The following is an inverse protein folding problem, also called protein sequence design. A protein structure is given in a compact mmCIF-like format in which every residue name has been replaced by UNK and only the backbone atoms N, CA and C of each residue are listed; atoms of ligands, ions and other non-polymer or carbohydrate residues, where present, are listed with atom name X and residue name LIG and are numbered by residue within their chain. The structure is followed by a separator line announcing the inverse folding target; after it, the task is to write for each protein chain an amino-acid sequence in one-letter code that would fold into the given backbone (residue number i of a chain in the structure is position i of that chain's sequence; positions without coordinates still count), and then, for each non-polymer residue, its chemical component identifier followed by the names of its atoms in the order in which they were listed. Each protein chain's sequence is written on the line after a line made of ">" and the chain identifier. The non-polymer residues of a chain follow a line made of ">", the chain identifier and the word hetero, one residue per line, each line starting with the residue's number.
data_IF_869859174006
#
_entry.id   IF_869859174006
#
_cell.length_a   1.000
_cell.length_b   1.000
_cell.length_c   1.000
_cell.angle_alpha   90.00
_cell.angle_beta   90.00
_cell.angle_gamma   90.00
#
_symmetry.space_group_name_H-M   'P 1'
#
loop_
_entity.id
_entity.type
_entity.pdbx_description
1 polymer ?
#
# COMPACT_ATOMS: atom_id res chain seq x y z
N UNK A 1 -12.59 -23.31 -2.44
CA UNK A 1 -11.68 -22.89 -2.61
C UNK A 1 -11.52 -21.24 -2.46
N UNK A 2 -10.85 -20.98 -2.30
CA UNK A 2 -10.91 -19.38 -1.84
C UNK A 2 -10.08 -18.89 -3.07
N UNK A 3 -10.72 -17.55 -3.03
CA UNK A 3 -10.11 -16.66 -4.01
C UNK A 3 -9.00 -15.54 -3.25
N UNK A 4 -7.81 -15.25 -4.04
CA UNK A 4 -6.75 -14.06 -3.43
C UNK A 4 -7.46 -13.08 -2.54
N UNK A 5 -8.43 -12.70 -3.11
CA UNK A 5 -8.99 -12.03 -1.95
C UNK A 5 -9.79 -11.93 -1.06
N UNK A 6 -10.16 -12.88 -0.86
CA UNK A 6 -10.71 -14.13 0.61
C UNK A 6 -9.66 -14.44 1.13
N UNK A 7 -8.27 -15.12 0.34
CA UNK A 7 -7.44 -15.33 1.18
C UNK A 7 -6.95 -14.29 2.14
N UNK A 8 -6.83 -13.18 1.08
CA UNK A 8 -6.35 -12.12 2.02
C UNK A 8 -7.10 -11.48 3.58
N UNK A 9 -8.37 -11.77 3.02
CA UNK A 9 -9.32 -11.05 4.16
C UNK A 9 -9.51 -12.01 5.39
N UNK A 10 -9.14 -13.56 5.32
CA UNK A 10 -9.01 -14.57 6.02
C UNK A 10 -8.01 -13.64 6.95
N UNK A 11 -6.35 -13.98 6.34
CA UNK A 11 -5.50 -13.47 6.95
C UNK A 11 -5.32 -12.05 7.36
N UNK A 12 -6.06 -10.89 7.49
CA UNK A 12 -6.68 -10.08 8.43
C UNK A 12 -7.19 -10.11 9.05
N UNK A 13 -8.45 -10.63 9.04
CA UNK A 13 -9.14 -11.36 10.11
C UNK A 13 -8.20 -12.17 11.24
N UNK A 14 -7.63 -12.98 10.73
CA UNK A 14 -6.64 -13.94 11.84
C UNK A 14 -5.66 -12.89 12.47
N UNK A 15 -4.92 -11.94 11.89
CA UNK A 15 -4.20 -10.97 12.61
C UNK A 15 -4.52 -10.06 13.66
N UNK A 16 -5.86 -9.60 12.97
CA UNK A 16 -6.85 -8.78 14.49
C UNK A 16 -7.92 -9.72 15.48
N UNK A 17 -7.75 -10.72 15.47
CA UNK A 17 -8.70 -11.81 16.07
C UNK A 17 -8.05 -11.56 17.53
N UNK A 18 -6.59 -11.64 18.07
CA UNK A 18 -6.41 -11.54 19.31
C UNK A 18 -6.35 -9.64 19.35
N UNK A 19 -6.66 -8.60 19.05
CA UNK A 19 -6.98 -7.49 19.14
C UNK A 19 -5.85 -6.62 19.72
N UNK A 20 -4.84 -6.61 18.55
CA UNK A 20 -3.57 -6.31 18.63
C UNK A 20 -3.56 -4.77 18.66
N UNK A 21 -2.33 -4.19 18.89
CA UNK A 21 -2.18 -2.18 18.73
C UNK A 21 -1.52 -2.45 17.68
N UNK A 22 -0.91 -2.81 16.76
CA UNK A 22 -0.09 -3.61 16.06
C UNK A 22 -0.28 -4.43 14.70
N UNK A 23 -0.26 -3.86 14.13
CA UNK A 23 -1.13 -4.36 12.43
C UNK A 23 -0.06 -4.27 11.87
N UNK A 24 0.73 -5.49 10.92
CA UNK A 24 1.79 -5.13 10.19
C UNK A 24 1.19 -5.73 8.93
N UNK A 25 1.38 -5.45 7.65
CA UNK A 25 1.14 -5.88 5.84
C UNK A 25 1.97 -6.07 5.25
N UNK A 26 2.04 -7.20 4.90
CA UNK A 26 3.15 -7.48 3.38
C UNK A 26 2.82 -7.21 2.49
N UNK A 27 2.83 -6.09 1.54
CA UNK A 27 2.05 -6.38 0.10
C UNK A 27 0.88 -6.97 0.26
N UNK A 28 -0.30 -6.33 0.67
CA UNK A 28 -1.60 -7.18 1.30
C UNK A 28 -2.13 -6.94 0.18
N UNK A 29 -1.73 -6.22 -1.41
CA UNK A 29 -2.91 -7.09 -2.05
C UNK A 29 -2.25 -7.31 -3.46
N UNK A 30 -0.65 -7.79 -2.91
CA UNK A 30 0.01 -8.71 -3.96
C UNK A 30 -0.89 -9.76 -4.87
N UNK A 31 -0.76 -9.91 -6.50
CA UNK A 31 -1.55 -10.50 -7.07
C UNK A 31 -3.09 -10.67 -7.12
N UNK A 32 -3.63 -9.58 -6.87
CA UNK A 32 -4.73 -9.18 -6.80
C UNK A 32 -5.39 -8.27 -7.93
N UNK A 33 -6.38 -8.11 -8.61
CA UNK A 33 -6.91 -7.14 -9.55
C UNK A 33 -7.09 -5.72 -9.28
N UNK A 34 -7.04 -4.76 -9.97
CA UNK A 34 -7.23 -3.35 -9.27
C UNK A 34 -8.06 -2.95 -8.80
N UNK A 35 -9.38 -3.79 -8.51
CA UNK A 35 -10.14 -3.43 -7.87
C UNK A 35 -10.65 -4.18 -6.50
N UNK A 36 -10.15 -5.55 -6.72
CA UNK A 36 -10.07 -6.24 -5.39
C UNK A 36 -9.16 -5.64 -4.33
N UNK A 37 -8.13 -4.85 -5.13
CA UNK A 37 -6.60 -4.39 -4.32
C UNK A 37 -6.97 -2.92 -3.72
N UNK A 38 -7.92 -2.27 -4.40
CA UNK A 38 -8.62 -1.36 -3.71
C UNK A 38 -9.73 -1.43 -1.88
N UNK A 39 -10.18 -2.31 -2.58
CA UNK A 39 -11.08 -2.97 -1.47
C UNK A 39 -9.49 -3.36 0.00
N UNK A 40 -9.05 -4.58 -0.71
CA UNK A 40 -7.98 -4.38 0.50
C UNK A 40 -7.67 -3.54 1.33
N UNK A 41 -7.39 -2.54 0.46
CA UNK A 41 -6.47 -1.16 0.89
C UNK A 41 -7.54 -0.51 1.87
N UNK A 42 -8.87 -0.43 1.34
CA UNK A 42 -10.08 0.31 1.89
C UNK A 42 -10.41 -0.19 3.85
N UNK A 43 -10.36 -1.85 3.13
CA UNK A 43 -10.64 -2.60 4.82
C UNK A 43 -9.41 -2.94 5.36
N UNK A 44 -8.16 -2.82 4.99
CA UNK A 44 -6.93 -2.25 5.87
C UNK A 44 -7.23 -0.83 6.84
N UNK A 45 -7.90 -0.27 6.09
CA UNK A 45 -7.80 1.25 6.66
C UNK A 45 -8.87 1.89 7.72
N UNK A 46 -10.11 0.75 6.70
CA UNK A 46 -11.61 0.81 7.89
C UNK A 46 -10.99 0.21 9.25
N UNK A 47 -10.56 -0.88 9.84
CA UNK A 47 -10.51 -1.75 10.49
C UNK A 47 -9.43 -1.01 11.53
N UNK A 48 -8.29 -0.36 10.58
CA UNK A 48 -7.60 0.34 11.54
C UNK A 48 -7.92 1.37 12.66
N UNK A 49 -9.28 2.31 11.43
CA UNK A 49 -9.31 3.06 12.48
C UNK A 49 -10.62 2.68 13.48
N UNK A 50 -11.41 1.36 13.31
CA UNK A 50 -12.52 0.86 13.93
C UNK A 50 -11.77 0.58 15.22
N UNK A 51 -10.77 -0.34 14.94
CA UNK A 51 -10.02 -1.05 16.54
C UNK A 51 -9.00 0.54 16.73
N UNK A 52 -9.08 0.93 15.96
CA UNK A 52 -7.27 1.83 17.12
C UNK A 52 -6.14 1.52 16.83
N UNK A 53 -5.69 0.78 15.73
CA UNK A 53 -4.53 0.12 15.23
C UNK A 53 -3.69 1.11 14.81
N UNK A 54 -2.08 0.86 14.88
CA UNK A 54 -0.99 1.55 14.30
C UNK A 54 -0.68 0.39 12.97
N UNK A 55 -1.18 1.03 12.33
CA UNK A 55 -0.95 -0.35 10.84
C UNK A 55 0.30 0.15 10.07
N UNK A 56 1.38 -0.65 9.43
CA UNK A 56 2.31 -1.06 9.04
C UNK A 56 1.74 -1.71 7.54
N UNK A 57 2.32 -0.51 6.47
CA UNK A 57 2.16 -1.78 5.23
C UNK A 57 3.12 -1.13 4.88
N UNK A 58 3.79 -2.57 4.11
CA UNK A 58 4.95 -2.72 3.13
C UNK A 58 4.38 -2.92 1.81
N UNK A 59 4.73 -2.22 0.94
CA UNK A 59 4.22 -2.01 -0.50
C UNK A 59 4.99 -1.58 -1.89
N UNK A 60 4.70 -1.87 -2.72
CA UNK A 60 5.39 -1.10 -3.81
C UNK A 60 4.46 -0.46 -5.00
N UNK A 61 3.35 -0.65 -4.33
CA UNK A 61 1.72 -0.21 -5.10
C UNK A 61 1.39 1.39 -4.59
N UNK A 62 1.82 2.11 -5.76
CA UNK A 62 1.61 3.69 -5.48
C UNK A 62 0.16 4.09 -5.02
N UNK A 63 -0.79 3.44 -6.12
CA UNK A 63 -2.12 3.53 -5.72
C UNK A 63 -2.80 3.43 -3.65
N UNK A 64 -1.95 1.99 -3.54
CA UNK A 64 -2.21 2.12 -2.61
C UNK A 64 -1.83 3.03 -1.21
N UNK A 65 -0.53 3.32 -1.65
CA UNK A 65 -0.14 4.27 -0.96
C UNK A 65 -0.60 5.74 -0.77
N UNK A 66 -1.07 5.88 -2.12
CA UNK A 66 -1.80 7.18 -2.14
C UNK A 66 -2.86 7.29 -1.87
N UNK A 67 -3.98 6.06 -1.65
CA UNK A 67 -5.34 5.71 -1.48
C UNK A 67 -4.88 5.50 0.51
N UNK A 68 -4.52 5.18 1.29
CA UNK A 68 -4.18 4.91 2.66
C UNK A 68 -3.53 5.26 3.47
N UNK A 69 -2.00 5.72 2.68
CA UNK A 69 -0.90 6.08 4.00
C UNK A 69 -1.38 7.68 4.42
N UNK A 70 -0.94 7.75 5.80
CA UNK A 70 -1.11 8.50 6.00
C UNK A 70 1.09 9.08 6.51
N UNK A 71 1.60 8.00 7.19
CA UNK A 71 2.76 8.57 7.00
C UNK A 71 3.67 7.38 6.22
N UNK A 72 4.80 8.19 5.40
CA UNK A 72 5.22 7.68 3.98
C UNK A 72 6.73 7.34 4.37
N UNK A 73 7.65 6.26 4.30
CA UNK A 73 8.57 6.17 4.34
C UNK A 73 9.22 5.66 3.29
N UNK A 74 10.01 5.60 2.34
CA UNK A 74 10.91 5.05 0.87
C UNK A 74 12.26 4.52 1.21
N UNK A 75 12.28 3.39 1.28
CA UNK A 75 13.30 2.73 2.02
C UNK A 75 14.34 2.17 0.16
N UNK A 76 15.27 2.40 0.45
CA UNK A 76 16.27 2.13 -0.56
C UNK A 76 17.63 1.74 -0.38
N UNK A 77 18.50 0.49 -0.53
CA UNK A 77 19.43 -0.15 -0.42
C UNK A 77 19.50 0.20 1.22
N UNK A 78 18.67 -0.92 1.62
CA UNK A 78 19.01 -0.82 3.29
C UNK A 78 18.48 0.00 4.17
N UNK A 79 18.03 1.39 3.88
CA UNK A 79 17.94 2.42 4.56
C UNK A 79 16.55 3.61 4.39
N UNK A 80 16.11 3.82 4.97
CA UNK A 80 15.26 4.95 4.47
C UNK A 80 15.74 6.00 3.94
N UNK A 81 15.61 6.22 2.89
CA UNK A 81 16.11 7.21 2.24
C UNK A 81 15.19 8.79 2.12
N UNK A 82 13.82 9.08 2.25
CA UNK A 82 12.69 9.68 2.21
C UNK A 82 11.74 9.74 2.96
N UNK A 83 11.00 10.48 4.06
CA UNK A 83 9.92 10.25 4.49
C UNK A 83 8.76 11.24 4.53
N UNK A 84 7.74 11.14 4.60
CA UNK A 84 6.86 12.41 4.36
C UNK A 84 5.64 11.81 4.41
N UNK A 85 4.66 12.27 3.68
CA UNK A 85 3.14 11.74 3.68
C UNK A 85 2.56 12.01 2.27
N UNK A 86 1.18 11.26 1.78
CA UNK A 86 0.45 11.36 0.43
C UNK A 86 0.43 12.70 -0.02
N UNK A 87 0.58 13.68 0.50
CA UNK A 87 0.41 14.89 -0.27
C UNK A 87 1.67 15.91 -0.25
N UNK A 88 3.09 15.61 0.30
CA UNK A 88 4.40 15.94 -0.23
C UNK A 88 5.31 14.42 -1.19
N UNK A 89 4.47 13.50 -1.17
CA UNK A 89 5.23 12.38 -1.87
C UNK A 89 5.55 13.09 -3.19
N UNK A 90 4.08 13.25 -4.21
CA UNK A 90 4.75 13.79 -5.54
C UNK A 90 5.35 15.19 -5.67
N UNK A 91 5.68 15.78 -4.77
CA UNK A 91 6.74 17.39 -4.92
C UNK A 91 7.86 16.59 -4.30
N UNK A 92 8.67 15.53 -4.29
CA UNK A 92 9.91 15.58 -3.71
C UNK A 92 10.82 15.60 -4.57
N UNK A 93 12.08 16.34 -3.30
CA UNK A 93 13.14 15.89 -4.18
C UNK A 93 13.89 15.48 -4.38
N UNK A 94 13.53 14.01 -4.06
CA UNK A 94 14.28 12.85 -3.82
C UNK A 94 14.33 11.92 -5.08
N UNK A 95 15.60 12.04 -5.82
CA UNK A 95 15.25 11.44 -7.43
C UNK A 95 15.08 10.23 -7.11
N UNK A 96 15.67 9.16 -6.79
CA UNK A 96 15.39 7.85 -5.99
C UNK A 96 13.59 7.24 -5.88
N UNK A 97 13.30 8.54 -5.35
CA UNK A 97 11.70 8.73 -5.29
C UNK A 97 10.78 8.90 -6.26
N UNK A 98 11.59 10.10 -7.43
CA UNK A 98 10.48 10.54 -8.23
C UNK A 98 10.73 9.21 -9.47
N UNK A 99 11.93 8.32 -9.45
CA UNK A 99 11.96 7.10 -10.63
C UNK A 99 11.57 6.34 -9.91
N UNK A 100 10.97 6.07 -9.11
CA UNK A 100 9.71 5.08 -8.27
C UNK A 100 8.88 5.47 -8.69
N UNK A 101 8.11 6.39 -8.24
CA UNK A 101 6.86 7.17 -8.85
C UNK A 101 6.51 6.84 -10.46
N UNK A 102 7.49 7.46 -11.25
CA UNK A 102 7.17 7.65 -12.80
C UNK A 102 7.43 6.49 -13.33
N UNK A 103 8.36 5.50 -12.45
CA UNK A 103 7.97 3.43 -12.83
C UNK A 103 6.76 3.15 -12.95
N UNK A 104 5.98 3.61 -11.68
CA UNK A 104 4.74 3.08 -11.17
C UNK A 104 4.01 3.32 -12.37
N UNK A 105 3.97 4.88 -12.43
CA UNK A 105 3.35 5.48 -13.42
C UNK A 105 3.19 4.90 -14.62
N UNK A 106 4.09 4.94 -15.42
CA UNK A 106 4.83 4.59 -16.68
C UNK A 106 3.90 3.05 -16.95
N UNK A 107 4.27 2.26 -16.26
CA UNK A 107 3.64 0.46 -16.11
C UNK A 107 1.93 0.80 -16.26
N UNK A 108 1.44 1.79 -15.10
CA UNK A 108 0.09 2.04 -15.23
C UNK A 108 -0.09 2.19 -16.49
N UNK A 109 0.07 3.14 -16.94
CA UNK A 109 -0.09 3.65 -17.78
C UNK A 109 -0.56 2.57 -19.18
N UNK A 110 1.02 1.77 -19.61
CA UNK A 110 0.96 0.78 -20.19
C UNK A 110 0.04 -0.44 -20.52
N UNK A 111 -0.16 -0.60 -19.12
CA UNK A 111 -1.39 -1.35 -19.07
C UNK A 111 -2.61 -0.86 -18.98
N UNK A 112 -3.12 0.37 -19.01
CA UNK A 112 -4.54 0.64 -19.13
C UNK A 112 -4.66 1.09 -20.15
N UNK A 113 -3.73 1.03 -21.13
CA UNK A 113 -3.76 1.44 -22.80
C UNK A 113 -3.34 2.69 -22.98
N UNK A 114 -2.84 3.77 -22.07
CA UNK A 114 -3.03 5.17 -22.08
C UNK A 114 -1.36 5.29 -22.40
N UNK A 115 -0.31 4.81 -22.46
CA UNK A 115 0.96 4.83 -23.36
C UNK A 115 0.85 5.66 -23.95
N UNK A 116 2.25 6.19 -24.08
CA UNK A 116 2.99 7.21 -25.12
C UNK A 116 4.34 7.28 -24.56
#
# INVERSE_FOLDING_TARGET
>A
ELSGGMQKRVGIARAIALNPSYLFCDEPNSGLDPYTSILIDRLISDLTKEFNMTTVVNTHDMNSILEIGDKIAFLHKGSILWQGDRHTILGTDCQELKDFVCANTLARNIIEGKGK
#
